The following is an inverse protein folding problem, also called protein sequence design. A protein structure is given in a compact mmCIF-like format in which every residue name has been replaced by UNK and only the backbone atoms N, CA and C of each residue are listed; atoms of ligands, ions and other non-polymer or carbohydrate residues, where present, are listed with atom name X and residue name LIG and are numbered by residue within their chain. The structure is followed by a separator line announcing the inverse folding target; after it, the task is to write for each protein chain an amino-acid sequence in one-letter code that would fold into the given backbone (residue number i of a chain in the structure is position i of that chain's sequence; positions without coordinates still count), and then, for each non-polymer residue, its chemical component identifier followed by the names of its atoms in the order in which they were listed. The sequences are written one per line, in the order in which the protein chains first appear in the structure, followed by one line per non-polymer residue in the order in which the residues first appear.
data_IF_387738978022
#
_entry.id   IF_387738978022
#
_cell.length_a   1.000
_cell.length_b   1.000
_cell.length_c   1.000
_cell.angle_alpha   90.00
_cell.angle_beta   90.00
_cell.angle_gamma   90.00
#
_symmetry.space_group_name_H-M   'P 1'
#
loop_
_entity.id
_entity.type
_entity.pdbx_description
1 polymer ?
#
# COMPACT_ATOMS: atom_id res chain seq x y z
N UNK A 1 44.78 -34.52 0.63
CA UNK A 1 43.27 -34.63 0.52
C UNK A 1 42.45 -33.71 1.35
N UNK A 2 41.29 -33.03 0.97
CA UNK A 2 40.31 -32.38 1.58
C UNK A 2 39.60 -32.86 2.46
N UNK A 3 39.19 -32.95 3.85
CA UNK A 3 38.89 -33.45 4.19
C UNK A 3 37.32 -33.44 4.54
N UNK A 4 36.29 -34.19 4.85
CA UNK A 4 34.41 -33.74 4.89
C UNK A 4 34.63 -32.30 5.82
N UNK A 5 34.92 -32.01 6.41
CA UNK A 5 34.47 -31.15 7.07
C UNK A 5 35.29 -29.98 6.44
N UNK A 6 36.21 -29.88 5.78
CA UNK A 6 36.85 -28.41 4.57
C UNK A 6 35.44 -28.21 3.77
N UNK A 7 35.33 -29.12 2.77
CA UNK A 7 34.10 -29.50 2.47
C UNK A 7 32.75 -28.72 2.85
N UNK A 8 31.85 -29.31 4.12
CA UNK A 8 30.78 -28.54 4.74
C UNK A 8 31.22 -27.10 5.31
N UNK A 9 32.36 -26.60 5.73
CA UNK A 9 33.15 -25.44 5.55
C UNK A 9 32.84 -24.53 4.53
N UNK A 10 32.98 -24.90 3.14
CA UNK A 10 32.96 -24.43 2.33
C UNK A 10 31.39 -24.24 1.68
N UNK A 11 30.91 -25.44 1.83
CA UNK A 11 29.71 -25.16 1.28
C UNK A 11 28.64 -24.49 2.42
N UNK A 12 29.10 -24.36 3.45
CA UNK A 12 28.43 -23.25 4.31
C UNK A 12 28.52 -21.70 4.05
N UNK A 13 30.25 -21.38 3.61
CA UNK A 13 30.88 -20.59 3.25
C UNK A 13 29.67 -19.52 1.64
N UNK A 14 29.61 -20.57 1.36
CA UNK A 14 29.02 -20.44 -0.19
C UNK A 14 27.39 -20.03 -0.04
N UNK A 15 26.89 -21.27 0.74
CA UNK A 15 25.33 -20.43 1.28
C UNK A 15 25.59 -19.63 2.35
N UNK A 16 26.54 -19.02 2.65
CA UNK A 16 26.14 -17.93 3.74
C UNK A 16 26.70 -16.46 2.46
N UNK A 17 27.39 -16.49 1.46
CA UNK A 17 27.60 -15.62 0.52
C UNK A 17 26.13 -15.69 -0.49
N UNK A 18 25.39 -16.68 -0.77
CA UNK A 18 24.20 -16.87 -1.49
C UNK A 18 23.08 -15.75 -0.71
N UNK A 19 23.25 -16.16 0.52
CA UNK A 19 22.36 -15.08 1.86
C UNK A 19 22.21 -13.57 1.38
N UNK A 20 23.76 -13.59 1.77
CA UNK A 20 24.22 -11.99 1.73
C UNK A 20 24.12 -11.49 0.02
N UNK A 21 23.79 -11.79 -0.77
CA UNK A 21 23.08 -11.31 -2.48
C UNK A 21 21.78 -11.59 -2.49
N UNK A 22 20.96 -12.63 -1.13
CA UNK A 22 19.57 -12.40 -1.73
C UNK A 22 18.97 -11.42 -0.50
N UNK A 23 19.74 -11.06 0.60
CA UNK A 23 19.41 -9.90 1.47
C UNK A 23 19.56 -8.65 1.10
N UNK A 24 20.20 -8.21 0.03
CA UNK A 24 20.89 -6.77 -0.13
C UNK A 24 19.71 -6.12 -0.66
N UNK A 25 19.39 -5.16 -0.02
CA UNK A 25 18.51 -4.41 0.56
C UNK A 25 18.05 -3.74 -0.87
N UNK A 26 18.91 -3.62 -2.39
CA UNK A 26 18.37 -3.61 -3.77
C UNK A 26 17.40 -4.57 -4.49
N UNK A 27 18.06 -5.41 -4.19
CA UNK A 27 17.32 -6.79 -4.19
C UNK A 27 15.80 -7.18 -3.73
N UNK A 28 15.75 -6.89 -2.56
CA UNK A 28 14.31 -6.68 -1.34
C UNK A 28 13.57 -5.87 -2.27
N UNK A 29 14.12 -4.30 -2.10
CA UNK A 29 12.91 -3.63 -2.57
C UNK A 29 12.73 -3.36 -4.50
N UNK A 30 13.58 -4.08 -4.83
CA UNK A 30 13.04 -4.88 -6.72
C UNK A 30 12.19 -6.15 -6.33
N UNK A 31 12.11 -6.63 -5.59
CA UNK A 31 11.76 -8.14 -5.32
C UNK A 31 10.06 -7.29 -4.90
N UNK A 32 10.05 -6.28 -3.97
CA UNK A 32 8.93 -5.49 -3.36
C UNK A 32 7.90 -4.92 -4.32
N UNK A 33 9.08 -4.00 -5.13
CA UNK A 33 8.46 -2.88 -6.47
C UNK A 33 8.08 -4.05 -7.40
N UNK A 34 8.38 -5.05 -7.83
CA UNK A 34 7.86 -5.88 -8.96
C UNK A 34 6.19 -6.91 -8.51
N UNK A 35 6.13 -7.03 -6.59
CA UNK A 35 5.29 -7.46 -6.64
C UNK A 35 4.07 -6.48 -6.51
N UNK A 36 4.36 -5.28 -6.38
CA UNK A 36 3.30 -4.10 -6.21
C UNK A 36 3.14 -4.04 -8.01
N UNK A 37 3.93 -3.81 -8.85
CA UNK A 37 3.60 -3.45 -10.17
C UNK A 37 2.60 -4.69 -10.61
N UNK A 38 3.15 -6.07 -10.37
CA UNK A 38 2.17 -7.36 -11.17
C UNK A 38 0.85 -7.36 -9.86
N UNK A 39 0.41 -6.98 -9.22
CA UNK A 39 -0.60 -6.47 -7.94
C UNK A 39 -1.52 -5.29 -8.75
N UNK A 40 -0.87 -4.49 -9.11
CA UNK A 40 -1.49 -3.33 -9.68
C UNK A 40 -2.13 -3.57 -11.17
N UNK A 41 -1.26 -4.28 -11.51
CA UNK A 41 -1.62 -4.63 -13.25
C UNK A 41 -2.66 -5.72 -13.57
N UNK A 42 -2.69 -6.86 -11.96
CA UNK A 42 -3.40 -7.54 -12.07
C UNK A 42 -5.13 -6.93 -11.85
N UNK A 43 -5.07 -5.78 -11.29
CA UNK A 43 -6.14 -4.94 -10.83
C UNK A 43 -6.37 -4.53 -11.94
N UNK A 44 -5.90 -3.83 -12.27
CA UNK A 44 -6.55 -2.79 -13.86
C UNK A 44 -6.69 -4.02 -14.56
N UNK A 45 -6.30 -5.12 -14.82
CA UNK A 45 -6.83 -5.82 -15.85
C UNK A 45 -7.69 -6.45 -15.83
N UNK A 46 -8.36 -7.12 -14.10
CA UNK A 46 -9.65 -7.06 -13.25
C UNK A 46 -10.56 -6.05 -14.14
N UNK A 47 -10.60 -5.13 -13.56
CA UNK A 47 -11.04 -3.54 -13.70
C UNK A 47 -11.48 -3.43 -15.31
N UNK A 48 -10.75 -3.29 -16.23
CA UNK A 48 -11.04 -3.29 -17.60
C UNK A 48 -11.43 -4.36 -18.23
N UNK A 49 -11.07 -5.22 -17.83
CA UNK A 49 -11.90 -7.08 -18.36
C UNK A 49 -13.39 -6.65 -17.82
N UNK A 50 -13.28 -6.73 -16.81
CA UNK A 50 -15.17 -6.27 -16.16
C UNK A 50 -15.96 -5.32 -17.04
N UNK A 51 -15.06 -3.96 -16.66
CA UNK A 51 -15.59 -2.77 -17.64
C UNK A 51 -15.96 -3.24 -19.20
N UNK A 52 -15.35 -3.57 -19.81
CA UNK A 52 -15.59 -3.94 -21.13
C UNK A 52 -16.75 -4.92 -21.35
N UNK A 53 -17.00 -5.77 -20.13
CA UNK A 53 -17.76 -7.02 -20.10
C UNK A 53 -19.37 -6.63 -20.31
N UNK A 54 -19.29 -5.46 -18.83
CA UNK A 54 -20.27 -4.43 -18.59
C UNK A 54 -21.04 -3.92 -19.93
N UNK A 55 -19.98 -3.07 -20.86
CA UNK A 55 -20.03 -1.91 -21.83
C UNK A 55 -20.54 -2.74 -22.60
N UNK A 56 -20.04 -4.62 -22.91
CA UNK A 56 -20.69 -4.82 -24.35
C UNK A 56 -22.21 -5.47 -24.06
N UNK A 57 -22.15 -6.04 -22.48
CA UNK A 57 -23.80 -6.24 -22.34
C UNK A 57 -24.86 -4.47 -22.33
N UNK A 58 -24.52 -3.72 -21.75
CA UNK A 58 -25.14 -2.54 -21.97
C UNK A 58 -25.27 -2.34 -23.41
N UNK A 59 -23.95 -2.13 -24.53
CA UNK A 59 -24.04 -1.84 -25.77
C UNK A 59 -25.39 -2.63 -26.47
N UNK A 60 -25.20 -3.79 -26.25
CA UNK A 60 -26.17 -4.96 -26.80
C UNK A 60 -27.57 -4.56 -26.33
N UNK A 61 -27.69 -4.59 -25.48
CA UNK A 61 -28.98 -3.93 -24.53
C UNK A 61 -29.38 -2.50 -25.22
N UNK A 62 -28.71 -1.72 -25.31
CA UNK A 62 -29.06 -0.29 -25.82
C UNK A 62 -29.44 -0.22 -27.21
N UNK A 63 -28.60 -0.75 -28.04
CA UNK A 63 -28.36 -0.77 -29.75
C UNK A 63 -29.99 -1.07 -29.93
N UNK A 64 -30.38 -2.52 -29.39
CA UNK A 64 -31.95 -2.85 -29.24
C UNK A 64 -31.92 -2.85 -30.63
N UNK A 65 -30.92 -3.88 -31.63
CA UNK A 65 -31.47 -4.06 -32.77
C UNK A 65 -30.94 -3.36 -33.72
N UNK A 66 -30.04 -2.41 -33.73
CA UNK A 66 -29.58 -1.07 -34.13
C UNK A 66 -28.73 -1.53 -35.38
N UNK A 67 -28.22 -1.19 -36.58
CA UNK A 67 -27.44 -1.83 -37.60
C UNK A 67 -26.09 -1.47 -36.96
N UNK A 68 -25.40 -2.32 -37.83
CA UNK A 68 -23.77 -2.50 -36.82
C UNK A 68 -23.09 -1.29 -37.81
N UNK A 69 -22.78 -0.33 -37.19
CA UNK A 69 -21.84 1.28 -37.40
C UNK A 69 -22.59 1.98 -37.93
N UNK A 70 -24.25 2.06 -37.19
CA UNK A 70 -25.25 3.42 -37.14
C UNK A 70 -24.61 3.84 -35.81
N UNK A 71 -25.40 5.48 -36.08
CA UNK A 71 -25.41 6.13 -34.90
C UNK A 71 -25.81 6.01 -33.64
N UNK A 72 -26.70 5.22 -33.55
CA UNK A 72 -27.32 4.34 -32.48
C UNK A 72 -26.29 3.22 -31.64
N UNK A 73 -26.04 2.42 -32.75
CA UNK A 73 -24.97 1.49 -32.33
C UNK A 73 -23.63 1.59 -31.64
N UNK A 74 -23.05 3.17 -32.60
CA UNK A 74 -21.93 4.07 -32.03
C UNK A 74 -22.46 4.44 -30.73
N UNK A 75 -23.54 5.10 -30.39
CA UNK A 75 -23.59 5.97 -29.08
C UNK A 75 -23.71 4.93 -28.22
N UNK A 76 -25.02 3.53 -28.11
CA UNK A 76 -24.80 2.71 -27.10
C UNK A 76 -23.11 2.02 -26.64
N UNK A 77 -22.12 2.29 -27.22
CA UNK A 77 -21.22 2.20 -26.79
C UNK A 77 -20.34 3.58 -25.99
N UNK A 78 -21.07 4.34 -25.31
CA UNK A 78 -20.39 5.23 -24.66
C UNK A 78 -21.42 5.51 -23.19
N UNK A 79 -22.66 4.54 -23.42
CA UNK A 79 -23.75 4.94 -22.32
C UNK A 79 -22.81 4.20 -20.69
N UNK A 80 -22.11 3.22 -20.99
CA UNK A 80 -21.79 2.43 -19.59
C UNK A 80 -20.47 2.93 -19.40
N UNK A 81 -19.11 3.51 -19.91
CA UNK A 81 -18.05 4.09 -19.96
C UNK A 81 -18.28 5.18 -19.31
N UNK A 82 -19.09 5.90 -19.62
CA UNK A 82 -19.27 7.30 -19.38
C UNK A 82 -20.15 7.13 -17.40
N UNK A 83 -20.66 5.80 -17.09
CA UNK A 83 -21.20 5.91 -15.74
C UNK A 83 -20.07 5.57 -15.40
N UNK A 84 -19.31 4.65 -15.36
CA UNK A 84 -18.35 3.90 -15.08
C UNK A 84 -17.16 5.07 -14.81
N UNK A 85 -16.92 5.92 -15.58
CA UNK A 85 -15.74 6.89 -15.53
C UNK A 85 -16.33 7.99 -14.48
N UNK A 86 -17.46 8.33 -14.16
CA UNK A 86 -18.15 9.08 -13.49
C UNK A 86 -17.71 8.93 -11.96
N UNK A 87 -17.92 7.44 -11.75
CA UNK A 87 -18.05 6.66 -10.40
C UNK A 87 -16.80 6.40 -10.36
N UNK A 88 -15.43 6.23 -11.27
CA UNK A 88 -13.91 6.13 -10.71
C UNK A 88 -13.81 7.52 -10.32
N UNK A 89 -14.23 8.37 -10.99
CA UNK A 89 -13.58 10.14 -10.71
C UNK A 89 -14.40 10.18 -9.28
N UNK A 90 -15.56 10.05 -8.76
CA UNK A 90 -15.81 10.02 -7.38
C UNK A 90 -15.12 9.25 -6.72
N UNK A 91 -14.95 7.94 -6.82
CA UNK A 91 -13.97 6.58 -5.99
C UNK A 91 -12.53 7.87 -5.72
N UNK A 92 -11.79 8.19 -6.74
CA UNK A 92 -10.99 8.50 -6.69
C UNK A 92 -10.55 9.61 -6.08
N UNK A 93 -11.39 10.95 -6.13
CA UNK A 93 -11.77 12.50 -4.99
C UNK A 93 -11.86 11.78 -3.60
N UNK A 94 -12.95 11.26 -3.72
CA UNK A 94 -13.02 10.26 -1.99
C UNK A 94 -11.36 10.11 -1.38
N UNK A 95 -10.92 9.39 -2.23
CA UNK A 95 -9.18 8.72 -1.64
C UNK A 95 -8.07 10.00 -1.81
N UNK A 96 -8.72 11.02 -2.84
CA UNK A 96 -7.51 12.05 -2.48
C UNK A 96 -8.09 12.92 -1.37
N UNK A 97 -9.12 13.25 -0.89
CA UNK A 97 -9.96 13.88 0.36
C UNK A 97 -9.46 13.03 1.35
N UNK A 98 -10.14 11.87 1.49
CA UNK A 98 -9.18 11.08 2.64
C UNK A 98 -7.68 11.48 2.85
N UNK A 99 -6.85 10.93 2.18
CA UNK A 99 -5.62 11.57 2.57
C UNK A 99 -5.38 12.77 3.27
N UNK A 100 -6.24 14.33 2.79
CA UNK A 100 -6.50 15.22 3.70
C UNK A 100 -7.13 15.39 4.94
N UNK A 101 -7.80 14.00 5.44
CA UNK A 101 -9.22 13.75 6.83
C UNK A 101 -9.81 14.46 6.09
N UNK A 102 -10.44 15.09 4.82
CA UNK A 102 -12.02 15.76 4.45
C UNK A 102 -13.14 15.04 4.22
N UNK A 103 -13.89 14.66 4.91
CA UNK A 103 -15.04 13.78 5.13
C UNK A 103 -15.79 14.17 3.56
N UNK A 104 -16.00 12.90 2.99
CA UNK A 104 -17.03 13.19 2.14
C UNK A 104 -18.54 13.10 2.34
N UNK A 105 -19.02 14.01 2.25
CA UNK A 105 -20.51 14.32 2.55
C UNK A 105 -21.58 12.87 2.45
N UNK A 106 -22.96 12.78 2.40
CA UNK A 106 -23.79 11.94 2.22
C UNK A 106 -24.21 11.92 0.88
N UNK A 107 -24.06 12.66 -0.20
CA UNK A 107 -24.50 13.11 -1.44
C UNK A 107 -23.06 12.26 -2.52
N UNK A 108 -22.25 11.98 -2.14
CA UNK A 108 -21.00 10.93 -2.69
C UNK A 108 -21.75 9.98 -2.51
N UNK A 109 -21.97 9.28 -1.51
CA UNK A 109 -22.26 7.98 -1.13
C UNK A 109 -23.53 7.91 -1.83
N UNK A 110 -24.86 8.96 -1.70
CA UNK A 110 -25.90 8.50 -2.75
C UNK A 110 -25.23 8.30 -4.42
N UNK A 111 -24.77 9.42 -4.93
CA UNK A 111 -24.21 9.44 -6.25
C UNK A 111 -23.31 7.87 -6.22
N UNK A 112 -22.40 7.49 -5.01
CA UNK A 112 -22.05 5.90 -5.80
C UNK A 112 -23.06 4.63 -6.04
N UNK A 113 -23.99 4.71 -4.83
CA UNK A 113 -24.70 3.80 -4.66
C UNK A 113 -26.08 4.00 -6.16
N UNK A 114 -26.44 5.13 -6.52
CA UNK A 114 -27.27 5.70 -7.63
C UNK A 114 -26.40 4.97 -8.88
N UNK A 115 -25.20 5.13 -9.31
CA UNK A 115 -24.24 4.95 -10.51
C UNK A 115 -24.50 2.91 -10.37
N UNK A 116 -24.09 2.55 -8.99
CA UNK A 116 -23.84 1.09 -9.01
C UNK A 116 -25.23 0.89 -9.07
N UNK A 117 -26.50 1.17 -8.67
CA UNK A 117 -27.44 0.80 -8.77
C UNK A 117 -27.84 1.01 -10.55
N UNK A 118 -27.84 1.68 -11.12
CA UNK A 118 -27.96 2.29 -12.41
C UNK A 118 -26.84 0.98 -13.60
N UNK A 119 -26.01 0.91 -13.04
CA UNK A 119 -25.29 -0.48 -13.75
C UNK A 119 -25.24 -1.92 -13.71
N UNK A 120 -26.04 -1.76 -12.23
CA UNK A 120 -26.80 -3.45 -12.36
C UNK A 120 -27.82 -3.54 -12.85
N UNK A 121 -28.91 -2.50 -12.60
CA UNK A 121 -29.99 -2.69 -13.53
C UNK A 121 -29.82 -3.00 -14.90
N UNK A 122 -28.96 -1.80 -15.80
CA UNK A 122 -28.55 -1.97 -17.20
C UNK A 122 -28.39 -3.38 -17.47
N UNK A 123 -27.61 -4.16 -16.86
CA UNK A 123 -26.86 -5.37 -16.94
C UNK A 123 -27.26 -6.21 -16.61
N UNK A 124 -28.61 -6.61 -15.36
CA UNK A 124 -29.10 -7.88 -15.26
C UNK A 124 -30.31 -7.68 -15.75
N UNK A 125 -31.55 -6.68 -16.41
CA UNK A 125 -32.88 -6.41 -17.08
C UNK A 125 -33.45 -7.19 -17.74
N UNK A 126 -32.39 -7.56 -18.89
CA UNK A 126 -32.69 -8.76 -19.82
C UNK A 126 -32.70 -10.00 -18.88
N UNK A 127 -32.47 -10.77 -18.36
CA UNK A 127 -32.33 -11.71 -17.07
C UNK A 127 -33.52 -11.56 -16.73
N UNK A 128 -33.79 -10.52 -15.69
CA UNK A 128 -35.42 -10.20 -15.28
C UNK A 128 -36.62 -10.52 -16.00
N UNK A 129 -36.55 -9.89 -16.85
CA UNK A 129 -37.53 -10.04 -18.19
C UNK A 129 -37.68 -11.15 -18.65
N UNK A 130 -36.60 -12.11 -18.43
CA UNK A 130 -36.57 -13.23 -18.76
C UNK A 130 -36.82 -14.25 -18.12
N UNK A 131 -37.11 -13.96 -17.05
CA UNK A 131 -37.43 -14.61 -15.36
C UNK A 131 -36.36 -15.96 -15.18
N UNK A 132 -34.82 -15.15 -15.50
CA UNK A 132 -33.69 -16.21 -15.25
C UNK A 132 -32.71 -15.98 -14.38
N UNK A 133 -32.67 -16.37 -12.89
CA UNK A 133 -31.99 -15.99 -12.14
C UNK A 133 -30.63 -16.30 -12.07
N UNK A 134 -30.13 -17.20 -12.89
CA UNK A 134 -28.77 -17.98 -12.79
C UNK A 134 -27.85 -16.49 -14.23
N UNK A 135 -28.92 -15.88 -15.10
CA UNK A 135 -28.47 -14.55 -15.98
C UNK A 135 -28.48 -13.70 -15.01
N UNK A 136 -29.09 -13.07 -14.12
CA UNK A 136 -29.16 -12.20 -12.95
C UNK A 136 -28.06 -12.62 -12.04
N UNK A 137 -27.65 -13.22 -11.60
CA UNK A 137 -25.98 -13.63 -11.02
C UNK A 137 -25.25 -13.58 -12.31
N UNK A 138 -24.63 -13.85 -13.28
CA UNK A 138 -24.18 -13.93 -14.10
C UNK A 138 -23.78 -12.53 -14.71
N UNK A 139 -24.76 -11.15 -14.86
CA UNK A 139 -24.56 -10.80 -15.32
C UNK A 139 -24.30 -9.58 -13.90
N UNK A 140 -24.54 -9.65 -13.22
CA UNK A 140 -24.52 -8.80 -11.71
C UNK A 140 -22.85 -8.71 -10.86
N UNK A 141 -22.36 -9.93 -11.27
CA UNK A 141 -20.84 -10.25 -10.49
C UNK A 141 -20.06 -9.00 -11.44
N UNK A 142 -20.23 -8.92 -12.87
CA UNK A 142 -18.57 -7.88 -13.58
C UNK A 142 -19.14 -6.63 -12.71
N UNK A 143 -20.08 -5.68 -12.46
CA UNK A 143 -20.67 -4.73 -12.34
C UNK A 143 -19.87 -4.68 -10.33
N UNK A 144 -20.60 -5.50 -9.86
CA UNK A 144 -20.02 -5.57 -8.02
C UNK A 144 -18.55 -5.95 -8.25
N UNK A 145 -17.89 -7.05 -9.03
CA UNK A 145 -15.96 -7.31 -8.98
C UNK A 145 -15.39 -5.66 -8.98
N UNK A 146 -16.21 -4.94 -10.18
CA UNK A 146 -15.45 -3.83 -10.37
C UNK A 146 -15.42 -2.88 -9.42
N UNK A 147 -16.86 -2.51 -9.18
CA UNK A 147 -16.81 -1.57 -7.47
C UNK A 147 -15.94 -1.81 -6.43
N UNK A 148 -16.12 -3.42 -6.34
CA UNK A 148 -15.22 -3.51 -4.91
C UNK A 148 -13.84 -3.71 -5.35
N UNK A 149 -13.52 -3.95 -6.77
CA UNK A 149 -12.03 -3.65 -7.00
C UNK A 149 -11.70 -2.12 -7.22
N UNK A 150 -12.31 -1.02 -7.82
CA UNK A 150 -11.91 0.16 -7.97
C UNK A 150 -11.90 0.86 -6.27
N UNK A 151 -12.56 0.07 -5.18
CA UNK A 151 -12.99 0.75 -3.56
C UNK A 151 -11.45 0.00 -3.53
N UNK A 152 -11.08 -1.78 -3.40
CA UNK A 152 -10.08 -1.98 -2.70
C UNK A 152 -8.68 -1.60 -3.53
N UNK A 153 -8.67 -1.52 -4.19
CA UNK A 153 -7.18 -1.30 -5.36
C UNK A 153 -6.76 -0.07 -4.87
N UNK A 154 -7.44 1.18 -4.33
CA UNK A 154 -7.13 2.31 -3.67
C UNK A 154 -6.55 2.38 -2.08
N UNK A 155 -7.38 1.44 -0.98
CA UNK A 155 -6.42 0.81 -0.03
C UNK A 155 -5.62 -0.28 0.02
N UNK A 156 -5.62 -0.85 -1.12
CA UNK A 156 -4.32 -1.49 -1.06
C UNK A 156 -3.10 -1.12 -1.32
N UNK A 157 -3.12 -0.33 -2.26
CA UNK A 157 -2.27 0.58 -2.71
C UNK A 157 -1.27 1.03 -1.95
N UNK A 158 -2.28 1.92 -1.03
CA UNK A 158 -1.43 2.31 0.59
C UNK A 158 -0.85 1.36 1.23
N UNK A 159 -1.57 0.12 1.45
CA UNK A 159 -1.03 -0.97 2.53
C UNK A 159 -0.11 -1.49 1.97
N UNK A 160 -0.03 -1.94 0.25
CA UNK A 160 0.95 -2.66 -0.19
C UNK A 160 2.39 -1.43 0.21
N UNK A 161 2.34 -0.13 -0.41
CA UNK A 161 3.54 0.90 0.18
C UNK A 161 3.63 0.95 1.58
N UNK A 162 3.32 0.62 2.63
CA UNK A 162 3.25 0.68 3.76
C UNK A 162 4.09 -0.83 4.20
N UNK A 163 3.46 -1.96 3.53
CA UNK A 163 4.48 -3.16 3.64
C UNK A 163 5.60 -2.91 3.47
N UNK A 164 5.71 -2.35 2.29
CA UNK A 164 6.79 -2.38 1.25
C UNK A 164 8.27 -1.43 2.01
N UNK A 165 7.80 -0.55 2.86
CA UNK A 165 8.42 0.46 3.47
C UNK A 165 8.96 -0.78 5.04
N UNK A 166 7.70 -1.36 5.69
CA UNK A 166 8.15 -2.50 6.68
C UNK A 166 9.21 -3.45 6.39
N UNK A 167 9.07 -4.03 5.24
CA UNK A 167 9.70 -5.14 4.51
C UNK A 167 11.14 -4.59 4.68
N UNK A 168 11.44 -3.47 3.52
CA UNK A 168 12.98 -2.81 3.28
C UNK A 168 13.61 -2.00 4.96
N UNK A 169 12.62 -1.73 5.53
CA UNK A 169 12.80 -1.42 7.44
C UNK A 169 13.63 -2.64 7.78
N UNK A 170 13.02 -3.86 7.94
CA UNK A 170 12.65 -4.86 8.49
C UNK A 170 14.45 -5.60 7.84
N UNK A 171 14.07 -5.47 6.65
CA UNK A 171 15.73 -6.34 6.46
C UNK A 171 16.96 -5.09 6.24
N UNK A 172 16.83 -4.03 6.60
CA UNK A 172 17.83 -3.02 6.45
C UNK A 172 18.47 -3.52 8.49
N UNK A 173 17.32 -3.29 9.28
CA UNK A 173 17.56 -3.91 10.84
C UNK A 173 18.84 -4.86 10.94
N UNK A 174 17.84 -6.35 10.11
CA UNK A 174 18.66 -7.79 10.57
C UNK A 174 19.61 -7.75 9.44
N UNK A 175 20.20 -6.53 8.83
CA UNK A 175 21.71 -6.88 8.21
C UNK A 175 22.64 -6.02 9.32
N UNK A 176 21.85 -5.05 9.90
CA UNK A 176 22.69 -4.37 11.16
C UNK A 176 22.70 -5.15 12.24
N UNK A 177 22.13 -6.22 12.48
CA UNK A 177 22.42 -6.59 13.94
C UNK A 177 23.29 -8.06 13.65
N UNK A 178 23.45 -8.71 12.37
CA UNK A 178 24.12 -9.87 12.15
C UNK A 178 25.50 -9.83 11.78
N UNK A 179 26.35 -8.80 11.41
CA UNK A 179 27.58 -8.60 11.57
C UNK A 179 28.11 -9.46 12.78
N UNK A 180 28.77 -10.79 12.34
CA UNK A 180 29.57 -11.02 13.21
C UNK A 180 30.88 -10.46 13.51
N UNK A 181 31.61 -9.72 14.80
CA UNK A 181 32.63 -9.07 14.68
C UNK A 181 33.71 -10.48 14.67
N UNK A 182 34.29 -10.14 13.37
CA UNK A 182 35.30 -11.15 13.16
C UNK A 182 36.53 -10.45 13.60
N UNK A 183 37.04 -10.76 14.54
CA UNK A 183 38.29 -10.19 15.27
C UNK A 183 39.35 -10.56 14.44
N UNK A 184 40.07 -9.80 13.72
CA UNK A 184 41.27 -9.08 13.16
C UNK A 184 42.16 -8.83 13.81
N UNK A 185 43.28 -9.36 14.00
CA UNK A 185 44.46 -9.32 15.16
C UNK A 185 45.04 -7.85 14.40
N UNK A 186 45.51 -7.05 15.11
CA UNK A 186 46.10 -5.53 14.67
C UNK A 186 47.14 -5.92 14.60
N UNK A 187 47.78 -4.72 12.90
CA UNK A 187 48.28 -4.12 12.71
C UNK A 187 48.48 -3.03 11.63
N UNK A 188 49.36 -1.87 12.20
CA UNK A 188 48.89 -0.78 11.42
C UNK A 188 49.21 -0.46 10.66
N UNK A 189 48.45 0.15 9.85
CA UNK A 189 48.74 1.29 8.63
C UNK A 189 47.34 2.08 8.82
N UNK A 190 48.08 3.68 9.11
CA UNK A 190 47.60 4.50 9.33
C UNK A 190 47.22 5.87 7.42
N UNK A 191 45.69 5.61 7.61
CA UNK A 191 45.36 6.48 6.07
C UNK A 191 43.99 7.20 6.26
N UNK A 192 43.72 8.37 6.70
CA UNK A 192 42.37 9.04 6.16
C UNK A 192 41.17 8.34 7.35
N UNK A 193 40.77 8.76 7.78
CA UNK A 193 39.17 9.61 8.37
C UNK A 193 37.87 9.07 7.40
N UNK A 194 38.05 7.51 7.47
CA UNK A 194 36.36 7.29 7.23
C UNK A 194 35.53 7.57 8.58
N UNK A 195 34.74 8.43 7.82
CA UNK A 195 33.40 8.92 8.47
C UNK A 195 32.71 7.57 9.14
N UNK A 196 32.67 7.44 10.71
CA UNK A 196 31.83 5.98 11.06
C UNK A 196 30.63 6.22 10.28
N UNK A 197 30.02 4.85 9.81
CA UNK A 197 28.34 4.96 9.42
C UNK A 197 27.78 5.25 10.59
N UNK A 198 27.11 6.43 10.73
CA UNK A 198 25.83 6.93 11.09
C UNK A 198 25.12 5.88 11.45
N UNK A 199 24.70 5.28 12.75
CA UNK A 199 23.70 4.39 13.34
C UNK A 199 22.57 4.58 13.12
N UNK A 200 21.62 3.95 12.33
CA UNK A 200 20.38 4.48 11.86
C UNK A 200 19.76 4.77 13.36
N UNK A 201 18.93 5.69 13.86
CA UNK A 201 17.93 6.15 14.85
C UNK A 201 17.04 4.69 14.71
N UNK A 202 16.16 4.21 15.88
CA UNK A 202 15.49 3.41 16.21
C UNK A 202 14.48 4.41 16.78
N UNK A 203 12.82 4.16 16.56
CA UNK A 203 12.20 4.44 17.39
C UNK A 203 12.31 4.71 18.82
N UNK A 204 12.61 3.50 19.32
CA UNK A 204 13.17 4.00 20.91
C UNK A 204 14.28 4.97 21.17
N UNK A 205 15.03 5.24 20.06
CA UNK A 205 16.18 5.98 19.97
C UNK A 205 15.86 7.66 20.19
N UNK A 206 14.48 7.51 18.74
CA UNK A 206 13.96 8.98 18.63
C UNK A 206 12.78 9.07 20.71
N UNK A 207 12.64 8.10 21.37
CA UNK A 207 12.21 8.14 22.07
C UNK A 207 12.60 8.44 23.36
N UNK A 208 14.10 8.00 23.26
CA UNK A 208 14.99 8.58 24.61
C UNK A 208 15.77 9.86 24.21
N UNK A 209 15.53 10.36 22.98
CA UNK A 209 16.14 11.52 22.52
C UNK A 209 15.06 12.70 23.02
N UNK A 210 13.91 12.82 22.61
CA UNK A 210 12.87 13.38 23.14
C UNK A 210 12.48 13.42 25.07
N UNK A 211 12.54 12.09 25.32
CA UNK A 211 12.70 12.58 27.02
C UNK A 211 13.88 12.73 27.78
N UNK A 212 14.71 12.87 26.94
CA UNK A 212 16.40 13.74 27.46
C UNK A 212 16.48 15.13 27.42
N UNK A 213 14.93 15.67 26.18
CA UNK A 213 15.15 17.03 26.32
C UNK A 213 13.62 17.88 26.42
N UNK A 214 13.14 16.78 26.96
CA UNK A 214 11.81 16.98 27.66
C UNK A 214 12.06 17.31 29.04
N UNK A 215 11.49 18.78 29.25
CA UNK A 215 10.89 18.98 30.79
C UNK A 215 9.27 19.28 31.17
N UNK A 216 8.99 19.12 32.60
CA UNK A 216 7.53 19.28 32.87
C UNK A 216 6.79 20.42 32.11
N UNK A 217 7.66 22.12 31.83
CA UNK A 217 6.84 22.93 31.48
C UNK A 217 6.74 23.18 30.14
N UNK A 218 7.04 21.45 29.35
CA UNK A 218 6.73 21.87 27.83
C UNK A 218 6.05 20.70 27.46
N UNK A 219 5.04 21.84 26.41
CA UNK A 219 3.60 20.90 26.16
C UNK A 219 4.26 19.66 24.81
N UNK A 220 4.12 18.51 25.15
CA UNK A 220 4.17 17.58 24.09
C UNK A 220 3.39 17.78 23.09
N UNK A 221 4.03 18.32 21.98
CA UNK A 221 3.36 18.42 20.30
C UNK A 221 4.13 17.21 19.62
N UNK A 222 3.62 17.23 18.44
CA UNK A 222 4.16 16.73 16.87
C UNK A 222 5.45 17.46 16.43
N UNK A 223 4.81 18.90 16.62
CA UNK A 223 5.73 20.29 16.87
C UNK A 223 6.97 20.26 17.09
N UNK A 224 6.81 20.44 18.39
CA UNK A 224 8.11 19.81 19.55
C UNK A 224 8.60 18.69 19.26
N UNK A 225 8.49 17.73 19.16
CA UNK A 225 8.99 16.48 19.25
C UNK A 225 10.05 16.35 17.42
N UNK A 226 9.38 16.55 16.86
CA UNK A 226 9.86 16.81 15.57
C UNK A 226 11.35 17.82 15.36
N UNK A 227 11.09 19.11 16.25
CA UNK A 227 12.27 19.92 16.31
C UNK A 227 13.02 19.30 17.20
N UNK A 228 12.72 18.54 18.66
CA UNK A 228 13.96 18.20 19.51
C UNK A 228 14.66 17.15 18.83
N UNK A 229 13.70 16.50 17.92
CA UNK A 229 14.51 14.88 17.58
C UNK A 229 15.05 15.24 15.97
N UNK A 230 13.95 15.85 15.34
CA UNK A 230 14.68 15.41 13.84
C UNK A 230 13.90 14.85 13.06
N UNK A 231 12.69 14.06 13.74
CA UNK A 231 12.27 13.04 12.82
C UNK A 231 11.15 13.37 11.66
N UNK A 232 10.74 12.42 11.65
CA UNK A 232 9.96 12.52 9.95
C UNK A 232 8.45 12.73 10.57
N UNK A 233 7.59 13.57 9.63
CA UNK A 233 6.43 14.22 9.88
C UNK A 233 5.29 12.79 10.68
N UNK A 234 5.61 11.65 10.16
CA UNK A 234 4.48 10.31 10.48
C UNK A 234 4.98 9.70 11.73
N UNK A 235 5.96 10.33 12.12
CA UNK A 235 6.83 9.71 13.35
C UNK A 235 6.86 10.46 14.56
N UNK A 236 6.71 11.72 14.14
CA UNK A 236 6.63 12.21 14.98
C UNK A 236 4.91 12.42 16.10
N UNK A 237 4.05 12.23 15.34
CA UNK A 237 2.67 12.07 15.57
C UNK A 237 2.39 10.98 16.66
N UNK A 238 3.12 9.58 16.48
CA UNK A 238 3.49 8.14 16.97
C UNK A 238 4.53 8.59 18.35
N UNK A 239 5.38 9.43 18.23
CA UNK A 239 6.42 9.44 19.32
C UNK A 239 5.71 10.63 20.31
N UNK A 240 4.85 11.76 19.79
CA UNK A 240 4.16 12.47 20.87
C UNK A 240 3.06 11.82 21.58
N UNK A 241 2.72 11.12 20.91
CA UNK A 241 1.38 10.26 21.70
C UNK A 241 1.74 9.03 22.74
N UNK A 242 3.25 8.27 22.37
CA UNK A 242 3.85 7.74 23.12
C UNK A 242 4.76 8.18 24.39
N UNK A 243 5.00 9.33 24.24
CA UNK A 243 5.66 10.40 25.46
C UNK A 243 4.26 11.20 26.29
N UNK A 244 3.56 10.81 25.76
CA UNK A 244 2.64 11.58 26.28
C UNK A 244 2.06 10.87 27.06
N UNK A 245 1.93 9.03 26.68
CA UNK A 245 1.44 8.33 27.76
C UNK A 245 1.97 8.20 28.78
N UNK A 246 3.38 8.39 28.45
CA UNK A 246 4.34 7.43 29.42
C UNK A 246 4.67 8.84 30.76
N UNK A 247 4.41 10.07 30.56
CA UNK A 247 3.70 11.29 31.49
C UNK A 247 3.03 10.89 32.23
N UNK A 248 1.79 10.82 31.85
CA UNK A 248 0.59 10.21 32.50
C UNK A 248 0.46 9.28 33.14
N UNK A 249 1.33 8.08 32.95
CA UNK A 249 1.65 7.11 33.72
C UNK A 249 2.52 7.17 35.06
N UNK A 250 3.09 7.95 34.45
CA UNK A 250 4.59 8.28 35.98
C UNK A 250 3.72 9.49 36.96
N UNK A 251 2.39 10.04 36.25
CA UNK A 251 2.06 11.18 37.03
C UNK A 251 0.95 10.66 37.69
N UNK A 252 0.16 9.00 37.46
CA UNK A 252 -0.53 7.79 38.41
C UNK A 252 0.17 7.64 39.22
N UNK A 253 1.64 7.14 39.36
CA UNK A 253 2.21 6.47 40.14
C UNK A 253 3.50 7.58 40.89
N UNK A 254 3.16 8.83 40.86
CA UNK A 254 3.20 9.87 42.15
C UNK A 254 2.19 10.47 42.77
N UNK A 255 1.38 9.74 42.83
CA UNK A 255 0.11 10.10 43.67
C UNK A 255 -0.33 8.71 44.66
#
# INVERSE_FOLDING_TARGET
MTTNADRLARDAADAAEVRRWQSHPDVIAWRVERVRRQVDRLCWAGIVLGLAFTTANVQWFAAAGAEVGSLPWLTAWLLDPTVCLVLLAILRAEQITARYQVHTGRWVRAAKWLTLAATYVMNTWSSWAAGSPAGVVLHSVPPVVVFVAAEAVTDLRDKLTDAVHVAVSTSMNRTEVHEPAVAVPATAVTVAEVARPVRRKLFADYLADARAVWSAEVEITPAWVREATGCSRGLSSRLAAALAAEVAEGVRHDQ
#
